data_IF_728428175293
#
_entry.id   IF_728428175293
#
_cell.length_a   1.000
_cell.length_b   1.000
_cell.length_c   1.000
_cell.angle_alpha   90.00
_cell.angle_beta   90.00
_cell.angle_gamma   90.00
#
_symmetry.space_group_name_H-M   'P 1'
#
loop_
_entity.id
_entity.type
_entity.pdbx_description
1 polymer ?
#
# COMPACT_ATOMS: atom_id res chain seq x y z
N UNK A 1 24.11 15.93 -12.30
CA UNK A 1 24.57 14.88 -11.00
C UNK A 1 23.36 14.92 -10.46
N UNK A 2 22.48 13.99 -10.71
CA UNK A 2 21.22 14.77 -10.55
C UNK A 2 20.48 13.92 -9.11
N UNK A 3 19.77 14.65 -8.81
CA UNK A 3 18.86 14.60 -7.27
C UNK A 3 17.97 13.11 -7.99
N UNK A 4 17.89 12.77 -9.26
CA UNK A 4 17.10 11.66 -9.23
C UNK A 4 17.98 10.37 -8.93
N UNK A 5 19.41 10.17 -9.21
CA UNK A 5 20.22 9.66 -8.46
C UNK A 5 20.33 8.98 -7.06
N UNK A 6 20.05 9.80 -6.12
CA UNK A 6 19.75 9.75 -4.63
C UNK A 6 18.46 8.40 -4.41
N UNK A 7 17.22 8.93 -5.21
CA UNK A 7 16.25 8.16 -5.11
C UNK A 7 16.41 7.21 -5.42
N UNK A 8 17.07 6.47 -6.31
CA UNK A 8 16.85 5.23 -7.21
C UNK A 8 17.79 4.49 -6.18
N UNK A 9 18.64 4.73 -5.55
CA UNK A 9 20.39 3.68 -4.39
C UNK A 9 19.46 3.60 -3.47
N UNK A 10 18.26 4.08 -2.90
CA UNK A 10 17.62 3.89 -1.86
C UNK A 10 17.08 2.68 -1.49
N UNK A 11 15.92 2.78 -3.11
CA UNK A 11 15.41 1.61 -3.21
C UNK A 11 15.91 0.17 -3.86
N UNK A 12 17.02 -0.14 -4.55
CA UNK A 12 17.55 -1.16 -4.81
C UNK A 12 17.83 -1.85 -3.73
N UNK A 13 18.06 -1.47 -2.42
CA UNK A 13 19.08 -2.07 -1.46
C UNK A 13 17.94 -2.91 -0.55
N UNK A 14 16.55 -3.20 -1.01
CA UNK A 14 15.35 -3.90 -0.21
C UNK A 14 15.39 -4.94 -1.16
N UNK A 15 15.84 -5.02 -2.37
CA UNK A 15 15.28 -6.20 -3.52
C UNK A 15 16.64 -7.06 -3.67
N UNK A 16 17.43 -6.63 -3.06
CA UNK A 16 18.90 -8.06 -3.30
C UNK A 16 18.59 -9.53 -2.20
N UNK A 17 17.66 -9.56 -1.65
CA UNK A 17 17.51 -10.63 -0.56
C UNK A 17 16.47 -11.57 -1.39
N UNK A 18 17.27 -12.37 -2.13
CA UNK A 18 17.13 -14.12 -2.68
C UNK A 18 15.75 -14.11 -2.69
N UNK A 19 15.76 -15.20 -4.01
CA UNK A 19 14.23 -16.01 -4.49
C UNK A 19 13.69 -16.75 -2.60
N UNK A 20 13.05 -16.15 -2.23
CA UNK A 20 12.70 -16.83 -0.71
C UNK A 20 11.16 -17.89 -1.33
N UNK A 21 10.88 -18.56 -0.05
CA UNK A 21 9.79 -19.92 -0.48
C UNK A 21 8.39 -19.06 0.24
N UNK A 22 7.44 -19.75 0.36
CA UNK A 22 6.22 -19.22 0.46
C UNK A 22 6.12 -18.49 1.85
N UNK A 23 6.11 -17.40 1.64
CA UNK A 23 6.12 -16.25 2.74
C UNK A 23 4.77 -15.68 3.34
N UNK A 24 4.90 -15.51 4.39
CA UNK A 24 3.57 -15.33 5.55
C UNK A 24 3.21 -14.22 4.47
N UNK A 25 1.71 -14.03 4.42
CA UNK A 25 0.84 -12.85 3.91
C UNK A 25 1.54 -11.87 4.31
N UNK A 26 1.86 -11.32 5.22
CA UNK A 26 2.80 -9.86 5.11
C UNK A 26 3.68 -9.62 5.11
N UNK A 27 5.01 -10.25 4.12
CA UNK A 27 5.82 -10.32 3.64
C UNK A 27 5.56 -10.63 2.52
N UNK A 28 4.78 -10.62 1.53
CA UNK A 28 4.29 -10.44 0.36
C UNK A 28 3.45 -9.65 0.07
N UNK A 29 2.70 -8.90 1.22
CA UNK A 29 1.77 -7.76 1.57
C UNK A 29 2.55 -6.46 0.78
N UNK A 30 3.94 -6.25 2.01
CA UNK A 30 5.14 -5.38 1.90
C UNK A 30 6.07 -5.48 0.07
N UNK A 31 5.90 -6.73 -0.26
CA UNK A 31 6.42 -7.16 -1.45
C UNK A 31 5.90 -6.51 -2.17
N UNK A 32 4.40 -6.62 -2.34
CA UNK A 32 3.47 -6.00 -3.71
C UNK A 32 3.38 -4.74 -3.77
N UNK A 33 3.49 -4.34 -2.45
CA UNK A 33 3.27 -2.78 -1.75
C UNK A 33 4.64 -1.78 -2.72
N UNK A 34 6.16 -2.80 -2.97
CA UNK A 34 6.94 -2.30 -3.28
C UNK A 34 6.94 -2.30 -4.56
N UNK A 35 6.41 -3.06 -5.31
CA UNK A 35 6.23 -3.38 -7.08
C UNK A 35 5.28 -2.67 -7.27
N UNK A 36 3.90 -2.58 -6.65
CA UNK A 36 3.13 -1.49 -6.88
C UNK A 36 3.78 -0.13 -6.84
N UNK A 37 4.67 0.10 -6.18
CA UNK A 37 5.30 1.38 -5.63
C UNK A 37 6.43 1.48 -7.04
N UNK A 38 7.46 1.00 -7.05
CA UNK A 38 8.04 1.01 -8.58
C UNK A 38 7.60 0.88 -9.66
N UNK A 39 6.54 0.21 -9.90
CA UNK A 39 5.58 0.88 -11.42
C UNK A 39 5.01 1.78 -11.41
N UNK A 40 4.79 2.62 -10.25
CA UNK A 40 3.93 3.96 -9.80
C UNK A 40 4.86 4.99 -9.99
N UNK A 41 6.36 4.57 -9.68
CA UNK A 41 7.46 5.32 -9.79
C UNK A 41 8.12 5.23 -11.55
N UNK A 42 8.16 4.05 -12.19
CA UNK A 42 8.06 3.97 -13.48
C UNK A 42 7.60 5.08 -14.11
N UNK A 43 6.03 4.74 -14.18
CA UNK A 43 5.12 5.51 -14.97
C UNK A 43 5.32 7.05 -14.43
N UNK A 44 4.98 7.45 -13.50
CA UNK A 44 6.00 8.66 -12.96
C UNK A 44 6.84 9.35 -13.56
N UNK A 45 8.04 8.72 -13.64
CA UNK A 45 9.29 9.24 -14.13
C UNK A 45 8.76 9.68 -15.95
N UNK A 46 8.09 8.59 -16.01
CA UNK A 46 7.63 8.80 -17.76
C UNK A 46 6.42 9.97 -18.08
N UNK A 47 5.92 10.96 -17.31
CA UNK A 47 5.20 11.82 -17.33
C UNK A 47 3.31 11.56 -17.40
N UNK A 48 3.34 9.96 -17.07
CA UNK A 48 1.67 9.35 -17.08
C UNK A 48 1.78 9.39 -15.68
N UNK A 49 1.39 10.59 -14.99
CA UNK A 49 1.27 10.83 -13.20
C UNK A 49 -0.29 10.64 -12.99
N UNK A 50 -1.52 10.25 -14.17
CA UNK A 50 -2.76 9.76 -13.74
C UNK A 50 -2.94 8.18 -13.59
N UNK A 51 -2.14 7.55 -14.53
CA UNK A 51 -1.91 6.41 -14.31
C UNK A 51 -0.95 5.74 -12.94
N UNK A 52 -0.20 6.74 -12.45
CA UNK A 52 1.13 6.56 -11.72
C UNK A 52 0.05 6.68 -10.23
N UNK A 53 -0.52 7.47 -10.06
CA UNK A 53 -1.69 7.93 -9.36
C UNK A 53 -3.16 6.45 -8.92
N UNK A 54 -3.05 6.27 -10.29
CA UNK A 54 -4.13 5.17 -10.61
C UNK A 54 -3.32 3.34 -9.49
N UNK A 55 -1.98 3.35 -9.82
CA UNK A 55 -1.34 2.41 -9.22
C UNK A 55 -1.08 2.59 -7.66
N UNK A 56 -0.88 3.68 -7.04
CA UNK A 56 -0.69 3.89 -5.53
C UNK A 56 -2.84 4.20 -4.71
N UNK A 57 -3.73 4.24 -5.83
CA UNK A 57 -5.11 4.25 -5.24
C UNK A 57 -4.82 2.11 -5.20
N UNK A 58 -4.57 1.53 -6.03
CA UNK A 58 -4.47 0.07 -6.01
C UNK A 58 -3.96 -0.55 -5.02
N UNK A 59 -2.74 0.38 -4.94
CA UNK A 59 -1.75 -0.48 -3.82
C UNK A 59 -2.36 -0.43 -2.09
N UNK A 60 -2.76 0.69 -2.05
CA UNK A 60 -3.48 1.09 -0.40
C UNK A 60 -4.89 0.09 -1.14
N UNK A 61 -5.96 0.02 -1.79
CA UNK A 61 -6.87 -0.95 -1.61
C UNK A 61 -6.22 -2.44 -1.32
N UNK A 62 -5.18 -3.27 -2.15
CA UNK A 62 -4.64 -4.80 -2.19
C UNK A 62 -3.98 -4.71 -0.88
N UNK A 63 -3.45 -3.80 -0.22
CA UNK A 63 -2.74 -3.95 0.91
C UNK A 63 -3.95 -3.61 1.87
N UNK A 64 -5.01 -3.17 2.07
CA UNK A 64 -6.01 -3.01 3.17
C UNK A 64 -7.08 -4.36 2.78
N UNK A 65 -7.12 -5.03 1.79
CA UNK A 65 -8.11 -6.15 1.53
C UNK A 65 -7.10 -7.30 2.06
N UNK A 66 -5.84 -7.19 1.99
CA UNK A 66 -4.85 -7.85 2.26
C UNK A 66 -4.90 -8.08 4.04
N UNK A 67 -4.54 -7.08 4.35
CA UNK A 67 -4.38 -6.76 5.81
C UNK A 67 -5.94 -7.43 6.76
N UNK A 68 -7.14 -7.15 5.84
CA UNK A 68 -8.51 -7.74 6.43
C UNK A 68 -8.07 -9.71 6.24
N UNK A 69 -7.89 -10.00 5.66
CA UNK A 69 -7.80 -11.71 5.43
C UNK A 69 -6.77 -11.94 6.15
N UNK A 70 -5.48 -11.57 6.71
CA UNK A 70 -4.77 -11.85 7.30
C UNK A 70 -4.96 -12.07 8.83
N UNK A 71 -5.54 -10.48 9.34
CA UNK A 71 -6.46 -10.37 10.89
C UNK A 71 -7.55 -11.77 11.03
N UNK A 72 -8.26 -12.13 9.99
CA UNK A 72 -9.22 -12.98 9.72
C UNK A 72 -8.47 -14.31 9.76
N UNK A 73 -7.39 -14.46 9.25
CA UNK A 73 -6.62 -16.00 9.35
C UNK A 73 -6.18 -15.84 10.89
N UNK A 74 -5.46 -15.00 11.34
CA UNK A 74 -5.13 -14.94 12.87
C UNK A 74 -5.54 -15.25 13.76
N UNK A 75 -7.25 -14.91 13.35
CA UNK A 75 -8.41 -14.76 14.38
C UNK A 75 -8.91 -16.38 13.93
N UNK A 76 -8.59 -17.17 13.22
CA UNK A 76 -9.17 -18.38 12.90
C UNK A 76 -10.53 -18.12 12.49
N UNK A 77 -11.29 -17.26 11.88
CA UNK A 77 -12.13 -16.91 11.48
C UNK A 77 -12.01 -16.84 9.40
N UNK A 78 -10.88 -17.28 8.67
CA UNK A 78 -10.71 -16.93 7.90
C UNK A 78 -11.33 -18.10 6.97
N UNK A 79 -12.19 -18.13 6.26
CA UNK A 79 -12.79 -19.42 5.70
C UNK A 79 -11.89 -20.36 4.92
N UNK A 80 -11.17 -21.75 5.39
CA UNK A 80 -11.07 -22.36 4.51
C UNK A 80 -11.10 -24.35 4.28
N UNK A 81 -10.92 -24.34 3.05
CA UNK A 81 -12.10 -25.67 1.94
C UNK A 81 -11.14 -26.49 1.74
N UNK A 82 -10.94 -27.17 1.08
CA UNK A 82 -10.24 -28.34 0.04
C UNK A 82 -10.72 -28.02 -1.34
N UNK A 83 -10.41 -28.39 -2.33
CA UNK A 83 -10.43 -28.16 -3.58
C UNK A 83 -9.42 -28.98 -4.86
N UNK A 84 -9.70 -30.35 -4.98
CA UNK A 84 -8.93 -30.86 -5.98
C UNK A 84 -7.37 -31.53 -5.36
N UNK A 85 -8.11 -31.84 -4.12
CA UNK A 85 -6.82 -32.50 -3.22
C UNK A 85 -5.70 -31.00 -2.25
N UNK A 86 -6.07 -30.12 -2.75
CA UNK A 86 -5.29 -28.45 -2.40
C UNK A 86 -5.87 -28.15 -1.53
N UNK A 87 -5.90 -27.68 -0.33
CA UNK A 87 -5.93 -26.44 0.49
C UNK A 87 -6.56 -25.16 -0.08
N UNK A 88 -7.46 -24.68 -0.08
CA UNK A 88 -7.40 -22.97 -0.63
C UNK A 88 -8.37 -22.68 0.74
N UNK A 89 -8.77 -20.47 0.86
CA UNK A 89 -9.08 -19.77 1.52
C UNK A 89 -10.37 -18.66 0.69
N UNK A 90 -10.67 -18.33 1.34
CA UNK A 90 -11.54 -16.99 0.81
C UNK A 90 -10.39 -15.88 0.21
N UNK A 91 -8.96 -15.84 0.63
CA UNK A 91 -7.95 -14.99 0.12
C UNK A 91 -7.46 -15.36 -1.23
N UNK A 92 -7.06 -16.44 -1.55
CA UNK A 92 -6.31 -17.53 -2.43
C UNK A 92 -7.44 -17.26 -3.48
N UNK A 93 -8.87 -17.49 -4.07
CA UNK A 93 -9.62 -17.44 -4.47
C UNK A 93 -9.75 -15.71 -5.30
N UNK A 94 -9.41 -14.82 -4.26
CA UNK A 94 -9.71 -13.46 -5.08
C UNK A 94 -8.57 -13.32 -5.68
N UNK A 95 -7.07 -13.75 -4.99
CA UNK A 95 -6.08 -13.41 -5.51
C UNK A 95 -5.69 -13.94 -6.79
N UNK A 96 -6.28 -14.89 -7.02
CA UNK A 96 -6.35 -16.51 -8.30
C UNK A 96 -7.38 -15.07 -9.37
N UNK A 97 -8.47 -14.37 -9.21
CA UNK A 97 -9.35 -14.34 -9.93
C UNK A 97 -10.48 -15.13 -9.95
N UNK A 98 -10.62 -15.95 -9.08
CA UNK A 98 -11.46 -17.06 -9.39
C UNK A 98 -12.98 -16.32 -8.46
N UNK A 99 -12.77 -15.30 -7.60
CA UNK A 99 -14.15 -14.76 -7.10
C UNK A 99 -14.07 -13.18 -7.49
N UNK A 100 -15.36 -12.63 -7.46
CA UNK A 100 -15.07 -11.34 -7.41
C UNK A 100 -15.55 -10.48 -6.12
N UNK A 101 -15.96 -11.42 -4.78
CA UNK A 101 -15.85 -11.42 -3.71
C UNK A 101 -14.73 -10.31 -2.53
N UNK A 102 -14.80 -8.94 -3.17
CA UNK A 102 -13.69 -7.97 -2.65
C UNK A 102 -14.89 -7.34 -0.88
N UNK A 103 -13.95 -7.61 -0.17
CA UNK A 103 -14.62 -7.10 0.76
C UNK A 103 -14.85 -6.07 0.99
N UNK A 104 -15.97 -4.99 1.64
CA UNK A 104 -16.53 -4.02 1.77
C UNK A 104 -15.73 -3.15 2.75
N UNK A 105 -15.32 -2.22 2.25
CA UNK A 105 -14.31 -1.19 3.10
C UNK A 105 -14.97 -1.22 4.79
N UNK A 106 -16.29 -1.23 4.78
CA UNK A 106 -16.80 -0.65 6.59
C UNK A 106 -16.31 -2.48 6.86
N UNK A 107 -16.10 -3.82 6.38
CA UNK A 107 -15.91 -4.98 7.00
C UNK A 107 -14.73 -4.90 7.20
N UNK A 108 -13.40 -4.77 6.45
CA UNK A 108 -11.91 -4.57 6.24
C UNK A 108 -11.93 -3.34 7.52
N UNK A 109 -12.59 -2.16 7.54
CA UNK A 109 -12.57 -1.69 8.96
C UNK A 109 -12.72 -1.92 10.28
N UNK A 110 -13.84 -2.87 10.39
CA UNK A 110 -14.34 -3.48 11.22
C UNK A 110 -13.51 -4.31 11.50
N UNK A 111 -12.85 -5.11 10.89
CA UNK A 111 -12.07 -6.23 11.68
C UNK A 111 -10.34 -5.53 11.71
N UNK A 112 -9.82 -4.56 11.21
CA UNK A 112 -8.63 -3.76 11.74
C UNK A 112 -8.95 -3.20 12.80
N UNK A 113 -9.53 -2.58 13.00
CA UNK A 113 -9.89 -1.86 14.01
C UNK A 113 -10.34 -3.19 15.67
N UNK A 114 -10.59 -4.13 15.42
CA UNK A 114 -11.08 -4.98 16.25
C UNK A 114 -9.15 -5.34 16.80
N UNK A 115 -8.42 -5.16 16.05
CA UNK A 115 -7.03 -5.66 16.39
C UNK A 115 -6.58 -4.29 17.75
N UNK A 116 -6.07 -4.72 18.40
CA UNK A 116 -6.03 -4.10 19.86
C UNK A 116 -5.15 -2.72 19.20
N UNK A 117 -3.82 -2.78 18.41
CA UNK A 117 -2.65 -1.66 18.40
C UNK A 117 -3.38 -0.78 17.20
N UNK A 118 -4.02 -1.46 16.19
CA UNK A 118 -4.29 -0.83 15.27
C UNK A 118 -6.25 0.00 15.44
N UNK A 119 -6.69 -0.45 16.74
CA UNK A 119 -7.60 0.47 17.29
C UNK A 119 -7.45 1.29 18.39
N UNK A 120 -6.23 1.33 19.20
CA UNK A 120 -5.40 2.35 20.23
C UNK A 120 -4.85 3.53 19.25
N UNK A 121 -4.50 2.79 17.76
CA UNK A 121 -3.70 3.85 16.97
C UNK A 121 -4.70 4.83 16.31
N UNK A 122 -5.94 4.21 15.74
CA UNK A 122 -6.96 4.80 15.40
C UNK A 122 -7.77 5.91 16.05
N UNK A 123 -7.89 5.15 17.51
CA UNK A 123 -8.31 6.86 18.51
C UNK A 123 -7.19 7.52 18.77
N UNK A 124 -6.22 7.70 18.86
CA UNK A 124 -5.19 8.76 18.86
C UNK A 124 -5.32 9.62 17.86
N UNK A 125 -5.06 9.00 16.39
CA UNK A 125 -4.43 10.25 15.41
C UNK A 125 -5.42 9.75 14.39
N UNK A 126 -6.25 8.62 14.51
CA UNK A 126 -7.34 9.08 13.06
C UNK A 126 -6.87 8.32 12.18
N UNK A 127 -5.95 7.02 12.42
CA UNK A 127 -5.96 6.43 10.57
C UNK A 127 -6.47 6.13 9.95
N UNK A 128 -7.63 5.59 10.15
CA UNK A 128 -9.14 5.24 9.50
C UNK A 128 -9.98 6.44 8.42
N UNK A 129 -9.35 7.74 9.59
CA UNK A 129 -9.90 8.97 8.60
C UNK A 129 -8.55 9.22 7.59
N UNK A 130 -7.50 9.34 7.81
CA UNK A 130 -5.85 9.13 7.14
C UNK A 130 -6.24 8.76 6.02
N UNK A 131 -6.50 7.31 6.29
CA UNK A 131 -6.61 6.40 4.78
C UNK A 131 -7.85 6.68 3.62
N UNK A 132 -9.10 7.04 4.10
CA UNK A 132 -9.95 7.28 3.74
C UNK A 132 -10.05 8.60 3.19
N UNK A 133 -9.01 9.82 3.65
CA UNK A 133 -8.97 10.91 2.80
C UNK A 133 -8.57 10.65 1.65
N UNK A 134 -7.11 9.91 1.83
CA UNK A 134 -5.80 9.54 0.60
C UNK A 134 -6.68 8.81 0.37
N UNK A 135 -7.77 7.90 0.09
CA UNK A 135 -8.11 6.96 -0.86
C UNK A 135 -9.24 8.05 -1.59
N UNK A 136 -10.01 9.05 -0.94
CA UNK A 136 -10.58 10.03 -1.94
C UNK A 136 -9.96 10.80 -2.56
N UNK A 137 -8.70 11.41 -2.26
CA UNK A 137 -7.89 12.04 -2.97
C UNK A 137 -7.66 11.54 -4.27
N UNK A 138 -7.00 9.92 -4.08
CA UNK A 138 -6.59 8.92 -5.36
C UNK A 138 -7.66 8.41 -5.93
N UNK A 139 -9.09 8.34 -5.76
CA UNK A 139 -9.99 8.05 -6.53
C UNK A 139 -10.28 9.07 -7.67
N UNK A 140 -9.75 10.35 -7.86
CA UNK A 140 -9.90 11.00 -8.85
C UNK A 140 -9.21 10.34 -9.84
N UNK A 141 -8.43 9.43 -10.15
CA UNK A 141 -7.50 9.24 -10.85
C UNK A 141 -8.07 7.69 -11.30
N UNK A 142 -8.92 7.03 -10.80
CA UNK A 142 -9.37 5.91 -11.03
C UNK A 142 -10.94 6.26 -11.86
N UNK A 143 -11.45 7.18 -10.99
CA UNK A 143 -13.30 6.98 -11.44
C UNK A 143 -13.22 8.92 -12.09
N UNK A 144 -12.89 8.20 -13.39
CA UNK A 144 -13.32 9.75 -14.15
C UNK A 144 -12.19 9.85 -15.34
N UNK A 145 -12.34 8.68 -16.41
CA UNK A 145 -11.99 9.02 -17.73
C UNK A 145 -13.51 9.74 -18.09
N UNK A 146 -13.67 11.40 -18.04
CA UNK A 146 -14.87 11.80 -18.95
C UNK A 146 -14.01 11.71 -20.57
N UNK A 147 -14.78 10.51 -21.80
CA UNK A 147 -14.65 11.13 -22.87
C UNK A 147 -14.14 11.98 -23.40
N UNK A 148 -14.52 13.43 -22.66
CA UNK A 148 -14.48 14.45 -23.74
C UNK A 148 -13.27 15.15 -22.94
N UNK A 149 -12.26 14.85 -22.09
CA UNK A 149 -10.92 14.99 -21.54
C UNK A 149 -9.83 14.44 -22.80
N UNK A 150 -9.82 14.36 -23.84
CA UNK A 150 -9.14 14.60 -25.03
C UNK A 150 -8.69 16.08 -24.36
N UNK A 151 -7.28 15.98 -24.37
CA UNK A 151 -6.16 17.63 -24.59
C UNK A 151 -7.07 18.37 -25.49
N UNK A 152 -7.60 19.50 -25.25
CA UNK A 152 -7.72 20.03 -26.53
C UNK A 152 -6.42 20.20 -27.69
N UNK A 153 -6.06 19.91 -28.49
CA UNK A 153 -4.67 19.56 -28.69
C UNK A 153 -4.19 18.16 -29.38
N UNK A 154 -4.78 16.91 -28.14
CA UNK A 154 -3.89 16.22 -28.85
C UNK A 154 -5.05 14.87 -29.79
N UNK A 155 -4.37 15.14 -30.86
CA UNK A 155 -5.01 14.52 -31.90
C UNK A 155 -3.82 13.14 -31.48
N UNK A 156 -5.63 11.73 -31.48
CA UNK A 156 -4.80 10.40 -30.74
C UNK A 156 -3.43 10.62 -29.74
N UNK A 157 -3.56 10.68 -28.23
CA UNK A 157 -2.52 10.10 -27.43
C UNK A 157 -1.10 9.32 -28.18
N UNK A 158 -0.66 9.98 -28.86
CA UNK A 158 0.97 9.49 -29.48
C UNK A 158 1.69 9.41 -27.76
N UNK A 159 2.39 8.77 -27.34
CA UNK A 159 2.89 8.42 -26.70
C UNK A 159 4.59 9.47 -27.15
N UNK A 160 4.45 10.09 -28.07
CA UNK A 160 5.43 11.28 -28.52
C UNK A 160 4.74 12.45 -27.30
N UNK A 161 3.47 12.84 -27.52
CA UNK A 161 3.15 14.00 -26.70
C UNK A 161 3.08 13.95 -25.02
N UNK A 162 4.05 13.06 -24.44
CA UNK A 162 3.79 12.83 -22.69
C UNK A 162 5.57 13.66 -22.13
N UNK A 163 5.05 14.56 -21.68
CA UNK A 163 6.18 15.61 -21.48
C UNK A 163 6.39 15.23 -19.57
N UNK A 164 7.40 15.18 -19.34
CA UNK A 164 7.59 15.44 -17.74
C UNK A 164 7.55 16.90 -17.28
N UNK A 165 6.67 16.88 -15.94
CA UNK A 165 6.26 17.96 -15.91
C UNK A 165 6.58 17.45 -14.24
N UNK A 166 7.13 18.48 -13.49
CA UNK A 166 7.72 18.70 -12.20
C UNK A 166 6.89 18.72 -11.22
N UNK A 167 6.02 19.83 -11.67
CA UNK A 167 5.18 20.10 -10.49
C UNK A 167 3.97 18.78 -10.65
N UNK A 168 3.49 18.02 -11.17
CA UNK A 168 2.94 17.10 -11.43
C UNK A 168 3.66 15.59 -10.79
N UNK A 169 5.04 15.53 -11.08
CA UNK A 169 6.00 14.68 -10.39
C UNK A 169 5.98 15.01 -8.81
N UNK A 170 6.21 16.39 -8.42
CA UNK A 170 5.81 16.59 -6.70
C UNK A 170 4.83 15.92 -6.33
N UNK A 171 3.34 16.70 -7.06
CA UNK A 171 2.04 16.37 -6.67
C UNK A 171 1.67 14.87 -6.26
N UNK A 172 2.20 13.80 -7.18
CA UNK A 172 2.48 12.37 -7.78
C UNK A 172 2.97 11.95 -6.41
N UNK A 173 4.67 12.62 -6.08
CA UNK A 173 5.43 12.52 -5.07
C UNK A 173 4.79 12.23 -3.62
N UNK A 174 4.01 13.50 -3.53
CA UNK A 174 2.99 13.90 -2.24
C UNK A 174 2.24 12.50 -2.02
N UNK A 175 1.45 12.12 -2.73
CA UNK A 175 0.22 11.00 -2.70
C UNK A 175 1.49 9.62 -2.34
N UNK A 176 2.37 9.39 -2.90
CA UNK A 176 3.85 8.58 -2.90
C UNK A 176 3.74 8.06 -1.34
N UNK A 177 4.45 8.93 -0.97
CA UNK A 177 4.58 9.43 0.65
C UNK A 177 3.53 9.36 1.40
N UNK A 178 2.70 9.49 1.28
CA UNK A 178 1.24 9.66 1.90
C UNK A 178 1.09 7.97 1.85
N UNK A 179 0.76 7.39 1.11
CA UNK A 179 0.71 6.00 1.00
C UNK A 179 1.30 5.21 1.46
N UNK A 180 2.42 5.71 1.34
CA UNK A 180 3.59 4.70 1.52
C UNK A 180 3.71 4.50 3.32
N UNK A 181 3.50 5.87 3.89
CA UNK A 181 3.37 6.08 5.08
C UNK A 181 2.18 5.31 5.31
N UNK A 182 1.31 5.42 5.21
CA UNK A 182 -0.28 4.94 5.87
C UNK A 182 0.03 2.91 5.80
N UNK A 183 0.46 2.33 4.28
CA UNK A 183 0.96 1.30 4.58
C UNK A 183 2.26 0.72 5.98
N UNK A 184 3.29 1.48 6.10
CA UNK A 184 4.09 1.08 6.84
C UNK A 184 3.69 1.39 8.43
N UNK A 185 2.58 2.01 8.24
CA UNK A 185 1.80 2.37 9.94
C UNK A 185 1.05 1.19 10.15
N UNK A 186 -0.22 0.45 9.28
CA UNK A 186 -0.94 -0.25 9.22
C UNK A 186 0.11 -1.80 9.10
N UNK A 187 1.07 -1.68 8.79
CA UNK A 187 1.88 -3.41 8.44
C UNK A 187 2.33 -3.35 10.24
N UNK A 188 3.44 -2.34 10.71
CA UNK A 188 3.69 -2.16 11.92
C UNK A 188 2.88 -2.52 13.14
N UNK A 189 1.22 -1.73 13.11
CA UNK A 189 0.78 -1.96 13.85
C UNK A 189 0.30 -3.49 13.54
N UNK A 190 0.01 -4.11 12.70
CA UNK A 190 -0.57 -5.39 12.49
C UNK A 190 0.55 -6.31 12.80
N UNK A 191 2.02 -6.07 12.91
CA UNK A 191 3.18 -6.63 13.26
C UNK A 191 3.85 -5.87 13.93
N UNK A 192 4.08 -5.92 15.21
CA UNK A 192 4.63 -5.03 16.03
C UNK A 192 6.28 -5.50 16.09
N UNK A 193 6.65 -6.94 15.88
CA UNK A 193 8.14 -6.92 15.30
C UNK A 193 8.49 -6.39 14.19
N UNK A 194 8.32 -5.91 13.45
CA UNK A 194 8.87 -5.38 12.30
C UNK A 194 9.60 -4.28 12.99
N UNK A 195 9.00 -3.27 14.34
CA UNK A 195 9.95 -2.20 14.87
C UNK A 195 11.19 -2.34 14.74
N UNK A 196 11.61 -3.87 14.72
CA UNK A 196 13.18 -4.33 15.21
C UNK A 196 13.76 -4.24 13.70
N UNK A 197 13.45 -3.87 12.58
CA UNK A 197 13.86 -4.32 10.96
C UNK A 197 13.79 -2.77 10.89
N UNK A 198 14.56 -2.99 9.33
CA UNK A 198 14.67 -1.77 8.72
C UNK A 198 13.51 -0.85 8.42
N UNK A 199 12.53 -1.61 7.54
CA UNK A 199 11.18 -0.95 8.29
C UNK A 199 10.61 -0.10 9.43
N UNK A 200 11.21 -0.78 10.64
CA UNK A 200 10.68 -0.25 11.18
C UNK A 200 11.76 1.17 11.91
N UNK A 201 12.89 0.93 11.64
CA UNK A 201 13.27 2.32 11.54
C UNK A 201 13.46 3.30 10.86
N UNK A 202 12.63 3.32 9.62
CA UNK A 202 11.88 4.24 8.70
C UNK A 202 10.47 4.76 9.26
N UNK A 203 9.81 3.70 9.91
CA UNK A 203 8.70 4.21 10.90
C UNK A 203 8.76 4.81 11.99
N UNK A 204 9.89 4.63 12.53
CA UNK A 204 10.58 5.67 14.10
C UNK A 204 10.74 7.14 13.28
N UNK A 205 11.72 7.16 11.90
CA UNK A 205 11.65 8.71 11.35
C UNK A 205 10.36 9.24 11.36
N UNK A 206 9.65 8.63 10.71
CA UNK A 206 8.22 9.14 10.08
C UNK A 206 7.08 9.72 11.15
N UNK A 207 7.05 8.70 12.44
CA UNK A 207 5.70 8.31 13.30
C UNK A 207 7.23 8.76 14.63
N UNK A 208 7.50 9.48 15.10
CA UNK A 208 8.63 8.83 16.22
C UNK A 208 7.80 8.97 17.33
N UNK A 209 6.54 9.71 17.91
CA UNK A 209 5.49 10.06 18.80
C UNK A 209 5.04 8.49 19.34
N UNK A 210 4.98 8.17 17.98
CA UNK A 210 3.73 6.44 17.83
C UNK A 210 4.89 5.47 18.30
N UNK A 211 5.97 5.58 17.51
CA UNK A 211 7.58 4.79 18.04
C UNK A 211 7.74 4.85 19.27
N UNK A 212 8.02 5.80 19.83
CA UNK A 212 7.87 6.07 21.64
C UNK A 212 7.14 5.22 22.19
N UNK A 213 5.69 5.04 21.88
CA UNK A 213 4.57 4.74 22.83
C UNK A 213 4.89 2.99 23.02
N UNK A 214 5.20 2.79 21.37
CA UNK A 214 5.11 1.31 20.99
C UNK A 214 6.48 0.68 21.47
N UNK A 215 7.70 1.39 22.09
CA UNK A 215 8.78 0.58 22.25
C UNK A 215 8.31 0.38 24.00
N UNK A 216 7.91 1.50 24.77
CA UNK A 216 7.71 1.51 26.19
C UNK A 216 6.12 0.24 26.47
N UNK A 217 5.62 -0.37 25.67
CA UNK A 217 4.54 -1.25 25.57
C UNK A 217 5.15 -2.17 25.65
N UNK A 218 5.94 -3.07 24.35
CA UNK A 218 6.49 -3.66 24.04
C UNK A 218 7.73 -4.03 25.22
N UNK A 219 7.96 -3.07 26.00
CA UNK A 219 9.33 -3.34 27.38
C UNK A 219 10.69 -3.32 26.39
N UNK A 220 10.74 -2.53 25.32
CA UNK A 220 11.83 -2.58 25.00
C UNK A 220 12.49 -0.76 25.33
N UNK A 221 13.81 -1.00 25.78
CA UNK A 221 15.00 0.15 26.30
C UNK A 221 15.75 0.26 25.04
#
# INVERSE_FOLDING_TARGET
>A
MDRAEGYVTGFNSWLHHAPVPARPIWETALFESSVLAEASYFVAAHGFYEEACALLRGLLDGFLARSYWDVLDKNGKLKKWRQGGRSTNEYWEWESGKTDKYPRLKEIWRALLGEHWIGSYDQRYGLKAQVKEELTRLNRFVHGRPETRHYSGASRSSLANIEFKIERFEEWYEHLRTAYRLVSVLSILQYPELLGSAGGQEFRALEPEAAHQFAGVLGWR
#
